data_IF_496954274628
#
_entry.id   IF_496954274628
#
_cell.length_a   1.000
_cell.length_b   1.000
_cell.length_c   1.000
_cell.angle_alpha   90.00
_cell.angle_beta   90.00
_cell.angle_gamma   90.00
#
_symmetry.space_group_name_H-M   'P 1'
#
loop_
_entity.id
_entity.type
_entity.pdbx_description
1 polymer ?
#
# COMPACT_ATOMS: atom_id res chain seq x y z
N UNK A 1 -19.44 24.08 -26.15
CA UNK A 1 -18.83 22.98 -25.40
C UNK A 1 -17.91 22.48 -25.74
N UNK A 2 -16.69 22.46 -25.64
CA UNK A 2 -15.63 21.90 -26.79
C UNK A 2 -14.21 20.80 -25.71
N UNK A 3 -14.65 19.58 -25.96
CA UNK A 3 -14.03 18.46 -25.43
C UNK A 3 -12.92 18.25 -26.15
N UNK A 4 -11.81 18.01 -25.39
CA UNK A 4 -10.31 18.01 -26.32
C UNK A 4 -10.81 16.39 -27.36
N UNK A 5 -11.84 16.00 -27.15
CA UNK A 5 -11.93 15.14 -28.63
C UNK A 5 -12.38 15.93 -29.87
N UNK A 6 -13.84 16.29 -29.35
CA UNK A 6 -14.21 17.93 -30.43
C UNK A 6 -13.37 18.57 -30.56
N UNK A 7 -12.93 19.22 -30.45
CA UNK A 7 -11.95 20.47 -30.75
C UNK A 7 -10.42 19.93 -31.69
N UNK A 8 -10.39 18.34 -31.26
CA UNK A 8 -9.47 17.66 -32.20
C UNK A 8 -10.30 17.44 -33.52
N UNK A 9 -11.38 16.71 -33.59
CA UNK A 9 -11.96 16.42 -34.48
C UNK A 9 -12.49 17.29 -35.52
N UNK A 10 -12.79 18.34 -34.89
CA UNK A 10 -13.40 19.74 -35.50
C UNK A 10 -11.81 20.18 -36.20
N UNK A 11 -10.85 20.49 -35.86
CA UNK A 11 -9.63 20.33 -36.59
C UNK A 11 -9.17 19.60 -37.39
N UNK A 12 -10.02 18.90 -37.37
CA UNK A 12 -9.35 17.33 -38.65
C UNK A 12 -7.99 16.76 -38.07
N UNK A 13 -7.61 16.54 -37.32
CA UNK A 13 -5.84 16.87 -36.89
C UNK A 13 -6.45 14.54 -36.46
N UNK A 14 -5.17 14.16 -37.01
CA UNK A 14 -5.50 12.45 -36.12
C UNK A 14 -4.86 12.58 -34.85
N UNK A 15 -4.61 11.60 -34.23
CA UNK A 15 -4.39 11.51 -32.78
C UNK A 15 -2.98 10.98 -32.20
N UNK A 16 -2.19 10.83 -34.05
CA UNK A 16 -1.14 10.76 -34.36
C UNK A 16 -0.26 12.10 -34.21
N UNK A 17 -0.94 12.76 -35.26
CA UNK A 17 -0.77 14.51 -35.35
C UNK A 17 -0.42 15.62 -34.34
N UNK A 18 -1.26 14.98 -33.39
CA UNK A 18 -1.39 15.76 -31.91
C UNK A 18 -0.39 15.36 -30.90
N UNK A 19 -0.39 13.80 -31.14
CA UNK A 19 0.58 13.11 -30.64
C UNK A 19 2.36 13.77 -30.63
N UNK A 20 2.39 13.65 -31.94
CA UNK A 20 3.74 14.72 -32.41
C UNK A 20 3.72 15.71 -32.25
N UNK A 21 2.98 16.74 -32.33
CA UNK A 21 3.32 18.07 -32.06
C UNK A 21 3.44 18.69 -30.74
N UNK A 22 2.68 17.54 -29.83
CA UNK A 22 2.81 17.54 -28.67
C UNK A 22 3.81 16.77 -27.80
N UNK A 23 4.17 16.01 -28.13
CA UNK A 23 5.29 15.28 -27.43
C UNK A 23 4.84 13.80 -26.12
N UNK A 24 3.39 13.79 -26.71
CA UNK A 24 2.74 13.15 -25.95
C UNK A 24 2.39 11.84 -26.95
N UNK A 25 2.24 10.54 -26.18
CA UNK A 25 2.79 9.45 -26.93
C UNK A 25 0.87 9.18 -27.38
N UNK A 26 0.81 8.59 -28.25
CA UNK A 26 -0.80 8.51 -28.73
C UNK A 26 -1.75 7.71 -27.75
N UNK A 27 -1.46 6.78 -27.13
CA UNK A 27 -2.18 6.29 -25.65
C UNK A 27 -2.27 7.07 -24.84
N UNK A 28 -1.63 7.90 -24.31
CA UNK A 28 -1.76 8.97 -23.54
C UNK A 28 -2.83 10.25 -24.05
N UNK A 29 -2.66 10.38 -25.60
CA UNK A 29 -3.90 11.38 -25.81
C UNK A 29 -4.88 10.90 -25.99
N UNK A 30 -5.32 9.23 -26.28
CA UNK A 30 -6.32 8.31 -25.76
C UNK A 30 -6.69 8.47 -24.23
N UNK A 31 -5.89 8.38 -23.76
CA UNK A 31 -6.53 7.86 -22.08
C UNK A 31 -6.84 9.83 -22.02
N UNK A 32 -6.36 11.11 -22.07
CA UNK A 32 -6.89 11.80 -21.82
C UNK A 32 -8.01 12.41 -22.50
N UNK A 33 -8.15 12.32 -23.66
CA UNK A 33 -9.29 12.24 -24.84
C UNK A 33 -11.04 11.45 -23.72
N UNK A 34 -10.22 10.54 -22.80
CA UNK A 34 -11.58 9.56 -22.31
C UNK A 34 -11.28 10.28 -20.75
N UNK A 35 -10.38 10.84 -20.81
CA UNK A 35 -10.61 12.08 -19.11
C UNK A 35 -10.05 10.55 -18.39
N UNK A 36 -8.78 10.03 -18.40
CA UNK A 36 -8.07 9.04 -18.12
C UNK A 36 -6.71 9.80 -18.15
N UNK A 37 -6.18 8.82 -16.93
CA UNK A 37 -4.13 8.99 -17.07
C UNK A 37 -3.41 10.09 -16.30
N UNK A 38 -2.17 9.85 -16.31
CA UNK A 38 -1.23 10.88 -15.62
C UNK A 38 -0.20 11.81 -15.91
N UNK A 39 -0.32 13.22 -15.58
CA UNK A 39 -0.35 14.24 -16.23
C UNK A 39 1.61 14.04 -16.32
N UNK A 40 2.75 14.21 -17.05
CA UNK A 40 3.64 14.45 -17.09
C UNK A 40 4.23 15.85 -17.64
N UNK A 41 5.49 16.46 -17.51
CA UNK A 41 5.30 18.14 -16.97
C UNK A 41 4.73 18.41 -18.48
N UNK A 42 4.11 19.78 -18.98
CA UNK A 42 4.34 20.37 -19.89
C UNK A 42 5.55 21.38 -19.80
N UNK A 43 6.53 20.49 -20.27
CA UNK A 43 7.63 21.58 -20.08
C UNK A 43 7.54 22.74 -20.87
N UNK A 44 7.65 23.99 -19.56
CA UNK A 44 7.61 25.57 -20.37
C UNK A 44 8.33 25.74 -20.60
N UNK A 45 9.31 25.06 -21.68
CA UNK A 45 10.77 25.61 -22.35
C UNK A 45 10.79 25.79 -23.80
N UNK A 46 9.55 24.97 -24.59
CA UNK A 46 9.32 24.99 -25.93
C UNK A 46 8.11 24.98 -26.01
N UNK A 47 7.67 26.06 -26.63
CA UNK A 47 5.96 26.22 -27.56
C UNK A 47 5.28 25.32 -26.90
N UNK A 48 4.90 24.89 -25.98
CA UNK A 48 3.64 24.41 -25.05
C UNK A 48 2.40 24.21 -26.34
N UNK A 49 1.86 23.05 -26.02
CA UNK A 49 0.77 22.66 -27.16
C UNK A 49 -0.64 23.45 -26.49
N UNK A 50 -0.62 24.65 -26.21
CA UNK A 50 -1.57 26.14 -25.88
C UNK A 50 -2.07 26.62 -27.03
N UNK A 51 -1.24 27.14 -28.36
CA UNK A 51 -1.91 27.82 -28.99
C UNK A 51 -2.29 26.98 -30.07
N UNK A 52 -1.71 25.50 -30.24
CA UNK A 52 -2.26 24.57 -31.77
C UNK A 52 -3.98 24.29 -31.56
N UNK A 53 -4.04 24.16 -29.60
CA UNK A 53 -5.79 23.86 -29.62
C UNK A 53 -6.44 25.05 -29.52
N UNK A 54 -6.21 26.10 -29.54
CA UNK A 54 -6.68 27.64 -29.30
C UNK A 54 -6.81 27.74 -27.75
N UNK A 55 -6.26 27.07 -26.91
CA UNK A 55 -5.91 27.25 -25.69
C UNK A 55 -5.28 28.82 -25.03
N UNK A 56 -4.89 29.77 -25.93
CA UNK A 56 -3.73 31.07 -26.04
C UNK A 56 -4.84 31.97 -25.44
N UNK A 57 -5.89 32.31 -25.21
CA UNK A 57 -7.09 33.35 -24.83
C UNK A 57 -7.13 33.16 -22.82
N UNK A 58 -7.24 31.94 -22.10
CA UNK A 58 -7.62 31.37 -21.13
C UNK A 58 -6.82 31.52 -20.38
N UNK A 59 -5.48 31.82 -20.52
CA UNK A 59 -4.11 30.91 -20.17
C UNK A 59 -2.83 32.51 -19.86
N UNK A 60 -3.73 33.53 -20.51
CA UNK A 60 -2.70 35.04 -20.31
C UNK A 60 -3.62 35.53 -19.60
N UNK A 61 -4.46 35.48 -18.80
CA UNK A 61 -5.52 36.13 -18.07
C UNK A 61 -5.30 36.31 -16.45
N UNK A 62 -4.32 35.02 -15.67
CA UNK A 62 -4.63 34.58 -14.35
C UNK A 62 -3.13 33.65 -14.29
N UNK A 63 -2.42 34.19 -13.61
CA UNK A 63 -0.88 33.27 -13.58
C UNK A 63 -0.94 32.13 -13.51
N UNK A 64 -0.30 31.17 -14.75
CA UNK A 64 -1.11 30.46 -15.08
C UNK A 64 -0.44 28.78 -14.46
N UNK A 65 -0.68 28.85 -13.70
CA UNK A 65 -0.85 27.39 -12.71
C UNK A 65 -1.89 27.71 -11.51
N UNK A 66 -2.47 26.38 -10.85
CA UNK A 66 -3.29 25.89 -9.74
C UNK A 66 -3.31 26.75 -8.45
N UNK A 67 -1.71 26.90 -8.21
CA UNK A 67 -1.55 28.05 -7.27
C UNK A 67 -1.37 29.49 -7.42
N UNK A 68 -1.47 29.92 -8.49
CA UNK A 68 -2.17 31.28 -8.86
C UNK A 68 -3.17 31.66 -8.58
N UNK A 69 -4.48 30.54 -9.21
CA UNK A 69 -5.84 30.46 -8.91
C UNK A 69 -6.04 30.60 -7.14
N UNK A 70 -5.34 30.09 -6.51
CA UNK A 70 -5.89 29.38 -5.15
C UNK A 70 -5.88 30.43 -4.60
N UNK A 71 -4.40 31.12 -4.53
CA UNK A 71 -4.23 32.12 -3.92
C UNK A 71 -5.20 33.60 -4.28
N UNK A 72 -5.97 33.48 -5.60
CA UNK A 72 -6.85 34.77 -6.31
C UNK A 72 -7.96 34.07 -5.66
N UNK A 73 -8.14 33.04 -4.75
CA UNK A 73 -9.41 32.46 -4.16
C UNK A 73 -9.05 32.37 -2.74
N UNK A 74 -8.29 33.23 -2.18
CA UNK A 74 -7.89 32.87 -0.84
C UNK A 74 -7.92 31.52 0.29
N UNK A 75 -7.68 30.51 -0.91
CA UNK A 75 -6.91 29.22 -0.06
C UNK A 75 -5.93 28.77 -0.24
N UNK A 76 -5.36 28.55 1.00
CA UNK A 76 -4.30 28.29 1.33
C UNK A 76 -3.41 26.69 0.73
N UNK A 77 -2.38 26.62 0.32
CA UNK A 77 -2.13 25.18 -0.44
C UNK A 77 -2.62 23.98 0.51
N UNK A 78 -2.55 24.27 1.89
CA UNK A 78 -2.52 23.29 2.76
C UNK A 78 -3.94 22.76 2.91
N UNK A 79 -4.47 23.79 2.77
CA UNK A 79 -6.49 23.78 2.98
C UNK A 79 -6.77 23.13 1.49
N UNK A 80 -6.21 23.43 0.47
CA UNK A 80 -6.30 23.19 -1.26
C UNK A 80 -6.23 21.65 -0.91
N UNK A 81 -5.24 21.20 -0.86
CA UNK A 81 -4.45 19.93 -0.26
C UNK A 81 -6.03 18.73 0.36
N UNK A 82 -5.91 19.38 1.54
CA UNK A 82 -6.97 18.64 2.30
C UNK A 82 -8.32 18.42 1.65
N UNK A 83 -8.58 19.67 0.98
CA UNK A 83 -9.79 19.32 0.04
C UNK A 83 -10.14 18.63 -0.71
N UNK A 84 -8.87 18.30 -1.50
CA UNK A 84 -8.46 17.31 -2.76
C UNK A 84 -8.15 15.70 -2.28
N UNK A 85 -7.42 15.79 -1.27
CA UNK A 85 -7.18 14.48 -0.38
C UNK A 85 -6.19 13.86 -0.63
N UNK A 86 -5.51 14.63 -0.95
CA UNK A 86 -3.87 14.65 -1.40
C UNK A 86 -2.84 15.17 -0.69
N UNK A 87 -1.60 14.84 -0.86
CA UNK A 87 -0.61 15.36 0.43
C UNK A 87 0.11 16.82 -0.26
N UNK A 88 0.09 17.81 0.46
CA UNK A 88 0.77 18.69 0.30
C UNK A 88 2.28 18.72 -0.96
N UNK A 89 2.81 17.85 -0.69
CA UNK A 89 3.76 17.76 -1.85
C UNK A 89 3.38 17.23 -3.44
N UNK A 90 2.23 16.17 -3.14
CA UNK A 90 1.91 16.06 -4.14
C UNK A 90 0.48 17.30 -4.75
N UNK A 91 0.21 17.98 -3.86
CA UNK A 91 -0.48 19.38 -4.68
C UNK A 91 1.02 20.60 -5.02
N UNK A 92 1.96 20.71 -4.20
CA UNK A 92 3.29 21.60 -5.00
C UNK A 92 3.57 20.86 -6.24
N UNK A 93 3.89 19.63 -6.33
CA UNK A 93 4.01 19.17 -7.86
C UNK A 93 2.65 19.25 -8.92
N UNK A 94 1.35 19.60 -8.46
CA UNK A 94 0.83 19.51 -9.37
C UNK A 94 0.92 20.69 -10.10
N UNK A 95 0.94 22.10 -9.15
CA UNK A 95 1.32 23.30 -9.01
C UNK A 95 2.68 23.87 -10.06
N UNK A 96 3.57 23.36 -9.61
CA UNK A 96 4.62 23.82 -10.38
C UNK A 96 5.38 23.07 -11.64
N UNK A 97 4.55 21.91 -11.88
CA UNK A 97 5.02 20.98 -13.02
C UNK A 97 3.91 20.39 -14.08
N UNK A 98 2.83 20.68 -13.19
CA UNK A 98 1.42 19.96 -13.86
C UNK A 98 1.41 18.38 -13.92
N UNK A 99 2.21 17.63 -12.78
CA UNK A 99 2.80 16.31 -12.29
C UNK A 99 2.11 15.84 -11.78
N UNK A 100 0.64 15.15 -11.68
CA UNK A 100 0.13 14.42 -11.23
C UNK A 100 -1.23 13.60 -12.01
N UNK A 101 -2.18 12.90 -11.30
CA UNK A 101 -3.08 12.49 -11.93
C UNK A 101 -3.98 13.45 -12.34
N UNK A 102 -4.31 12.96 -13.55
CA UNK A 102 -5.93 13.60 -14.51
C UNK A 102 -6.75 13.82 -13.31
N UNK A 103 -6.99 13.04 -12.69
CA UNK A 103 -8.29 13.36 -11.48
C UNK A 103 -7.92 14.40 -10.39
N UNK A 104 -6.30 14.51 -9.56
CA UNK A 104 -6.38 15.66 -8.79
C UNK A 104 -6.32 16.70 -9.66
N UNK A 105 -6.16 17.04 -10.74
CA UNK A 105 -6.17 18.11 -11.17
C UNK A 105 -7.51 18.79 -11.76
N UNK A 106 -8.49 17.70 -11.84
CA UNK A 106 -9.86 18.08 -12.21
C UNK A 106 -10.30 18.41 -10.82
N UNK A 107 -10.37 17.67 -9.87
CA UNK A 107 -10.63 18.14 -8.43
C UNK A 107 -9.95 19.83 -8.08
N UNK A 108 -9.08 19.69 -8.13
CA UNK A 108 -8.30 21.16 -8.26
C UNK A 108 -9.00 22.14 -8.72
N UNK A 109 -9.59 22.09 -10.10
CA UNK A 109 -10.02 23.15 -10.73
C UNK A 109 -11.43 22.99 -10.40
N UNK A 110 -11.95 22.23 -9.83
CA UNK A 110 -13.40 22.10 -9.52
C UNK A 110 -13.79 23.04 -8.17
N UNK A 111 -12.92 22.67 -7.37
CA UNK A 111 -12.17 23.61 -5.67
C UNK A 111 -11.86 25.13 -6.00
N UNK A 112 -11.99 25.13 -7.71
CA UNK A 112 -10.70 26.60 -7.73
C UNK A 112 -12.28 27.40 -8.53
N UNK A 113 -13.46 26.44 -8.84
CA UNK A 113 -14.04 27.26 -9.34
C UNK A 113 -13.77 27.56 -11.02
N UNK A 114 -12.91 27.01 -11.33
CA UNK A 114 -12.43 27.06 -12.61
C UNK A 114 -12.58 25.42 -13.28
N UNK A 115 -13.66 25.84 -14.98
CA UNK A 115 -14.72 24.52 -15.24
C UNK A 115 -13.67 23.96 -16.36
N UNK A 116 -13.45 22.51 -15.86
CA UNK A 116 -12.50 21.97 -16.56
C UNK A 116 -13.10 21.67 -17.48
N UNK A 117 -12.06 21.63 -19.07
CA UNK A 117 -12.68 21.31 -20.29
C UNK A 117 -12.67 20.02 -20.86
N UNK A 118 -12.32 18.61 -19.84
CA UNK A 118 -12.41 17.29 -19.82
C UNK A 118 -13.96 17.18 -18.77
N UNK A 119 -14.53 15.92 -19.95
CA UNK A 119 -16.23 15.53 -19.90
C UNK A 119 -15.43 15.17 -18.24
N UNK A 120 -16.89 15.25 -17.14
CA UNK A 120 -16.86 14.62 -16.06
C UNK A 120 -16.72 13.50 -16.12
N UNK A 121 -16.11 13.49 -15.17
CA UNK A 121 -14.76 12.46 -14.25
C UNK A 121 -16.38 11.42 -14.25
N UNK A 122 -16.31 10.17 -14.29
CA UNK A 122 -16.85 9.39 -14.06
C UNK A 122 -16.64 9.14 -12.47
N UNK A 123 -16.93 8.91 -11.44
CA UNK A 123 -16.47 7.98 -10.14
C UNK A 123 -15.56 7.75 -10.47
N UNK A 124 -14.54 7.62 -10.76
CA UNK A 124 -13.49 6.32 -10.45
C UNK A 124 -13.91 5.38 -9.75
N UNK A 125 -13.73 4.28 -10.14
CA UNK A 125 -14.44 2.88 -9.67
C UNK A 125 -13.66 2.97 -9.03
N UNK A 126 -13.82 1.93 -7.37
CA UNK A 126 -13.16 2.14 -6.35
C UNK A 126 -11.89 1.31 -7.06
N UNK A 127 -10.64 2.17 -7.00
CA UNK A 127 -8.78 1.64 -7.14
C UNK A 127 -8.89 0.01 -7.02
N UNK A 128 -8.65 -0.49 -7.37
CA UNK A 128 -8.51 -1.97 -7.22
C UNK A 128 -7.39 -2.34 -6.09
N UNK A 129 -6.42 -1.26 -5.48
CA UNK A 129 -6.23 -1.20 -4.83
C UNK A 129 -6.95 -0.41 -3.47
N UNK A 130 -7.50 -1.40 -2.41
CA UNK A 130 -8.37 -0.62 -1.26
C UNK A 130 -7.68 0.28 -0.34
N UNK A 131 -8.43 0.63 0.44
CA UNK A 131 -7.68 1.79 0.99
C UNK A 131 -6.83 1.11 2.48
N UNK A 132 -5.81 1.67 2.79
CA UNK A 132 -5.50 0.91 3.97
C UNK A 132 -6.15 0.60 5.02
N UNK A 133 -6.12 -0.41 5.72
CA UNK A 133 -7.13 -0.95 6.63
C UNK A 133 -6.52 -0.07 7.91
N UNK A 134 -7.76 0.45 8.54
CA UNK A 134 -7.43 0.69 9.80
C UNK A 134 -7.10 0.03 10.79
N UNK A 135 -6.16 0.44 11.87
CA UNK A 135 -5.26 -0.35 13.00
C UNK A 135 -6.51 -1.31 13.60
N UNK A 136 -7.71 -0.69 14.12
CA UNK A 136 -8.50 -1.68 14.72
C UNK A 136 -9.14 -2.82 13.77
N UNK A 137 -8.82 -2.77 12.71
CA UNK A 137 -9.06 -4.08 11.95
C UNK A 137 -7.70 -4.86 11.84
N UNK A 138 -6.60 -4.73 12.13
CA UNK A 138 -5.61 -5.73 12.35
C UNK A 138 -5.50 -6.32 13.93
N UNK A 139 -6.53 -5.80 14.84
CA UNK A 139 -6.73 -6.80 16.06
C UNK A 139 -7.86 -7.70 16.01
N UNK A 140 -6.82 -8.53 15.50
CA UNK A 140 -7.52 -10.15 15.44
C UNK A 140 -7.37 -11.02 16.54
N UNK A 141 -8.26 -11.05 17.56
CA UNK A 141 -7.47 -12.13 18.64
C UNK A 141 -7.85 -13.65 18.30
N UNK A 142 -6.42 -13.97 18.99
CA UNK A 142 -6.31 -15.59 18.45
C UNK A 142 -6.85 -16.23 19.91
N UNK A 143 -7.99 -17.11 19.45
CA UNK A 143 -8.30 -18.38 20.09
C UNK A 143 -7.45 -19.14 20.59
N UNK A 144 -7.31 -19.30 22.28
CA UNK A 144 -6.63 -20.58 22.79
C UNK A 144 -6.58 -21.52 22.38
N UNK A 145 -7.09 -22.48 22.25
CA UNK A 145 -7.31 -23.36 21.08
C UNK A 145 -6.34 -23.72 20.14
N UNK A 146 -6.46 -22.38 18.95
CA UNK A 146 -6.22 -22.42 17.73
C UNK A 146 -4.37 -22.06 18.31
N UNK A 147 -4.04 -21.06 19.28
CA UNK A 147 -2.73 -20.87 19.55
C UNK A 147 -2.41 -22.16 20.02
N UNK A 148 -2.62 -23.07 20.79
CA UNK A 148 -2.05 -24.14 21.57
C UNK A 148 -1.83 -25.28 20.48
N UNK A 149 -2.92 -25.54 19.74
CA UNK A 149 -2.95 -26.17 18.44
C UNK A 149 -1.17 -26.12 17.81
N UNK A 150 -1.36 -24.82 17.27
CA UNK A 150 -0.11 -24.15 16.34
C UNK A 150 1.25 -24.63 17.57
N UNK A 151 1.14 -24.57 18.44
CA UNK A 151 2.02 -24.44 19.56
C UNK A 151 2.93 -25.67 19.80
N UNK A 152 1.60 -26.51 19.77
CA UNK A 152 1.99 -28.23 20.05
C UNK A 152 2.50 -28.61 18.55
N UNK A 153 2.01 -28.38 17.30
CA UNK A 153 2.61 -28.64 16.00
C UNK A 153 4.38 -28.61 16.06
N UNK A 154 4.97 -27.13 16.63
CA UNK A 154 5.61 -26.73 16.37
C UNK A 154 6.83 -26.87 17.62
N UNK A 155 6.32 -27.79 18.88
CA UNK A 155 6.98 -27.81 20.04
C UNK A 155 8.39 -29.10 20.20
N UNK A 156 8.04 -29.83 19.35
CA UNK A 156 9.22 -30.97 18.98
C UNK A 156 10.48 -30.18 18.72
N UNK A 157 10.55 -28.70 18.38
CA UNK A 157 11.48 -28.00 18.09
C UNK A 157 11.61 -26.51 19.03
N UNK A 158 10.72 -26.73 19.62
CA UNK A 158 10.85 -25.38 20.45
C UNK A 158 12.16 -26.13 21.72
N UNK A 159 12.52 -24.59 21.43
CA UNK A 159 13.74 -24.64 23.30
C UNK A 159 14.13 -23.04 23.28
N UNK A 160 14.60 -23.19 24.37
CA UNK A 160 15.74 -21.68 24.58
C UNK A 160 14.95 -21.02 25.02
N UNK A 161 14.34 -19.64 24.48
CA UNK A 161 14.03 -18.44 24.79
C UNK A 161 13.05 -17.99 24.06
N UNK A 162 11.96 -17.68 23.61
CA UNK A 162 10.75 -17.69 22.81
C UNK A 162 9.93 -16.35 23.21
N UNK A 163 9.55 -15.56 22.34
CA UNK A 163 9.09 -14.19 21.96
C UNK A 163 7.80 -14.45 21.35
N UNK A 164 7.16 -13.58 22.43
CA UNK A 164 5.50 -13.31 21.60
C UNK A 164 5.58 -11.87 21.19
N UNK A 165 5.75 -11.46 20.30
CA UNK A 165 6.02 -10.32 19.89
C UNK A 165 4.44 -9.37 19.58
N UNK A 166 3.45 -9.49 19.87
CA UNK A 166 2.28 -9.20 19.64
C UNK A 166 1.38 -9.61 20.70
N UNK A 167 1.31 -9.60 22.02
CA UNK A 167 0.45 -10.95 22.95
C UNK A 167 -0.72 -10.89 22.66
N UNK A 168 -1.08 -9.80 22.53
CA UNK A 168 -2.90 -8.93 22.93
C UNK A 168 -2.97 -9.60 24.25
N UNK A 169 -3.81 -11.02 24.40
CA UNK A 169 -4.32 -11.34 25.43
C UNK A 169 -3.87 -12.72 25.91
N UNK A 170 -2.61 -12.53 24.98
CA UNK A 170 -1.44 -14.02 25.69
C UNK A 170 -1.76 -15.48 25.11
N UNK A 171 -2.42 -15.44 24.18
CA UNK A 171 -2.83 -16.43 23.55
C UNK A 171 -1.71 -17.45 23.36
N UNK A 172 -0.57 -16.84 22.66
CA UNK A 172 0.48 -17.22 22.64
C UNK A 172 1.57 -17.77 23.65
N UNK A 173 1.67 -16.36 24.38
CA UNK A 173 2.71 -16.36 25.42
C UNK A 173 1.68 -17.71 26.78
N UNK A 174 0.86 -17.92 27.00
CA UNK A 174 0.64 -18.08 27.76
C UNK A 174 0.43 -19.64 27.80
N UNK A 175 0.38 -20.12 26.20
CA UNK A 175 0.37 -21.41 25.50
C UNK A 175 1.71 -21.88 26.09
N UNK A 176 2.76 -21.43 25.62
CA UNK A 176 4.41 -21.80 25.29
C UNK A 176 4.38 -22.58 26.88
N UNK A 177 5.35 -23.82 25.93
CA UNK A 177 5.65 -25.24 27.01
C UNK A 177 6.53 -24.06 28.16
N UNK A 178 5.94 -24.77 29.77
CA UNK A 178 6.82 -24.09 30.77
C UNK A 178 8.32 -24.12 31.01
N UNK A 179 8.95 -25.35 30.18
CA UNK A 179 10.63 -25.49 30.13
C UNK A 179 11.38 -24.38 29.33
N UNK A 180 9.78 -23.24 28.95
CA UNK A 180 11.07 -22.01 27.76
C UNK A 180 11.19 -20.63 28.50
N UNK A 181 12.09 -20.51 28.25
CA UNK A 181 12.24 -19.09 28.88
C UNK A 181 11.49 -17.62 27.97
N UNK A 182 9.94 -17.53 28.42
CA UNK A 182 8.90 -16.68 27.50
C UNK A 182 9.10 -15.14 27.74
N UNK A 183 8.94 -14.79 26.76
CA UNK A 183 9.16 -13.23 26.40
C UNK A 183 7.79 -12.92 25.85
N UNK A 184 7.31 -11.39 25.46
CA UNK A 184 6.31 -11.26 25.09
C UNK A 184 6.43 -9.77 24.73
N UNK A 185 5.71 -9.08 24.06
CA UNK A 185 5.53 -7.55 23.54
C UNK A 185 4.19 -7.17 23.66
N UNK A 186 3.68 -5.99 24.06
CA UNK A 186 2.24 -5.74 23.38
C UNK A 186 2.52 -3.95 23.79
N UNK A 187 2.20 -3.43 23.11
CA UNK A 187 2.32 -2.16 22.52
C UNK A 187 1.47 -1.26 23.50
N UNK A 188 0.02 -1.72 23.61
CA UNK A 188 -0.98 -1.53 24.30
C UNK A 188 -0.39 -1.19 26.11
N UNK A 189 0.78 -2.05 26.27
CA UNK A 189 1.27 -2.69 28.11
C UNK A 189 2.67 -1.97 27.88
N UNK A 190 3.41 -0.63 26.98
CA UNK A 190 4.49 -0.26 27.14
C UNK A 190 5.53 -1.28 26.64
N UNK A 191 5.21 -1.99 25.96
CA UNK A 191 6.45 -3.04 25.60
C UNK A 191 6.29 -3.06 23.76
N UNK A 192 7.02 -2.27 23.24
CA UNK A 192 6.79 -2.14 21.84
C UNK A 192 8.12 -3.21 21.23
N UNK A 193 7.54 -4.08 20.39
CA UNK A 193 8.43 -4.82 19.78
C UNK A 193 9.64 -4.54 19.22
N UNK A 194 9.14 -3.31 18.43
CA UNK A 194 10.59 -2.86 17.37
C UNK A 194 11.69 -2.10 18.52
N UNK A 195 12.07 -2.15 19.82
CA UNK A 195 12.69 -1.54 20.77
C UNK A 195 13.11 -2.84 21.63
N UNK A 196 12.54 -4.23 20.97
CA UNK A 196 13.22 -5.40 21.20
C UNK A 196 14.67 -5.59 20.37
N UNK A 197 15.87 -5.80 21.30
CA UNK A 197 17.06 -6.62 20.63
C UNK A 197 18.04 -7.29 20.97
N UNK A 198 17.31 -8.05 21.70
CA UNK A 198 17.53 -9.32 22.69
C UNK A 198 17.75 -10.59 21.56
N UNK A 199 18.84 -11.45 21.52
CA UNK A 199 18.47 -12.48 20.86
C UNK A 199 17.21 -13.33 21.51
N UNK A 200 16.71 -14.01 20.90
CA UNK A 200 15.45 -14.97 20.87
C UNK A 200 15.84 -16.13 20.19
N UNK A 201 15.45 -17.50 20.62
CA UNK A 201 15.38 -18.78 19.43
C UNK A 201 14.72 -19.05 18.88
N UNK A 202 13.24 -18.54 19.11
CA UNK A 202 11.71 -18.33 18.60
C UNK A 202 11.20 -17.09 18.67
N UNK A 203 10.50 -16.98 17.59
CA UNK A 203 9.61 -15.96 17.35
C UNK A 203 8.03 -16.49 16.92
N UNK A 204 7.16 -16.36 18.15
CA UNK A 204 5.70 -16.83 17.36
C UNK A 204 4.46 -15.88 17.78
N UNK A 205 3.77 -15.50 17.24
CA UNK A 205 2.67 -14.73 17.39
C UNK A 205 1.43 -14.77 16.25
N UNK A 206 0.51 -14.38 16.10
CA UNK A 206 -0.42 -13.48 15.50
C UNK A 206 -0.06 -12.32 15.17
N UNK A 207 0.38 -11.58 14.12
CA UNK A 207 1.24 -10.18 14.27
C UNK A 207 -0.07 -9.58 13.29
N UNK A 208 0.25 -8.00 13.70
CA UNK A 208 -1.08 -7.57 12.98
C UNK A 208 -0.43 -7.58 11.45
N UNK A 209 -1.78 -8.04 10.46
CA UNK A 209 -1.40 -8.71 8.97
C UNK A 209 -0.81 -7.44 8.07
N UNK A 210 -1.65 -6.44 8.67
CA UNK A 210 -1.26 -4.78 8.01
C UNK A 210 0.34 -4.68 8.18
N UNK A 211 1.15 -4.47 9.43
CA UNK A 211 2.57 -4.58 9.25
C UNK A 211 3.48 -6.00 9.68
N UNK A 212 2.95 -6.58 9.35
CA UNK A 212 3.70 -8.52 9.06
C UNK A 212 5.15 -8.14 7.88
N UNK A 213 5.27 -7.32 7.35
CA UNK A 213 6.68 -7.16 6.35
C UNK A 213 7.58 -6.63 7.64
N UNK A 214 7.16 -5.50 8.23
CA UNK A 214 7.84 -4.72 9.54
C UNK A 214 8.33 -5.83 10.38
N UNK A 215 7.49 -6.40 10.63
CA UNK A 215 7.38 -7.62 12.36
C UNK A 215 8.52 -8.75 11.39
N UNK A 216 8.22 -9.16 10.40
CA UNK A 216 8.98 -9.85 9.35
C UNK A 216 10.98 -9.69 9.70
N UNK A 217 10.59 -8.47 9.16
CA UNK A 217 12.04 -7.64 8.68
C UNK A 217 12.91 -7.22 10.24
N UNK A 218 12.55 -6.93 11.65
CA UNK A 218 12.71 -6.67 12.65
C UNK A 218 13.17 -8.58 13.40
N UNK A 219 12.21 -9.35 13.64
CA UNK A 219 12.26 -10.67 13.49
C UNK A 219 13.35 -11.43 13.13
N UNK A 220 13.62 -11.07 11.86
CA UNK A 220 14.72 -11.87 11.65
C UNK A 220 16.49 -11.44 11.84
N UNK A 221 15.95 -10.22 12.50
CA UNK A 221 17.22 -10.05 13.08
C UNK A 221 17.48 -10.33 14.46
N UNK A 222 17.07 -10.95 15.12
CA UNK A 222 16.94 -11.55 16.63
C UNK A 222 16.49 -12.99 16.97
N UNK A 223 15.63 -13.57 15.76
CA UNK A 223 15.75 -15.06 15.72
C UNK A 223 15.86 -15.50 14.73
N UNK A 224 16.36 -16.98 14.51
CA UNK A 224 16.57 -17.87 13.65
C UNK A 224 15.35 -18.68 13.40
N UNK A 225 14.52 -18.97 14.53
CA UNK A 225 13.10 -19.61 13.98
C UNK A 225 12.03 -18.77 14.16
N UNK A 226 11.01 -17.83 13.24
CA UNK A 226 9.75 -17.16 13.29
C UNK A 226 8.52 -17.94 13.09
N UNK A 227 7.07 -18.26 13.24
CA UNK A 227 6.57 -18.71 13.25
C UNK A 227 4.85 -17.73 13.33
N UNK A 228 4.93 -17.13 11.95
CA UNK A 228 3.93 -16.64 11.82
C UNK A 228 2.21 -17.04 11.21
N UNK A 229 0.94 -16.77 12.66
CA UNK A 229 -0.10 -16.91 12.17
C UNK A 229 -0.39 -15.84 11.10
N UNK A 230 -1.28 -16.14 10.12
CA UNK A 230 -1.09 -15.08 9.09
C UNK A 230 -2.36 -15.69 7.43
N UNK A 231 -2.36 -15.00 6.62
CA UNK A 231 -3.00 -15.38 5.56
C UNK A 231 -1.51 -15.91 4.53
N UNK A 232 -1.69 -16.26 3.88
CA UNK A 232 -0.59 -17.18 3.29
C UNK A 232 -0.74 -15.80 2.00
N UNK A 233 -1.13 -15.00 1.18
CA UNK A 233 -1.13 -14.09 0.43
C UNK A 233 -0.31 -13.23 1.46
N UNK A 234 -0.44 -12.41 2.56
CA UNK A 234 0.19 -11.92 3.53
C UNK A 234 1.66 -12.13 3.53
N UNK A 235 2.42 -13.04 3.23
CA UNK A 235 3.59 -13.71 3.06
C UNK A 235 4.32 -14.07 1.85
N UNK A 236 3.64 -14.40 0.99
CA UNK A 236 3.99 -15.03 -0.49
C UNK A 236 4.15 -13.65 -1.87
N UNK A 237 4.34 -12.19 -0.82
CA UNK A 237 4.55 -11.68 -2.72
C UNK A 237 5.72 -11.77 -2.81
N UNK A 238 5.74 -10.90 -3.60
CA UNK A 238 7.60 -10.97 -4.29
C UNK A 238 8.49 -10.15 -3.82
N UNK A 239 8.01 -9.00 -3.33
CA UNK A 239 9.03 -8.38 -2.44
C UNK A 239 9.28 -9.28 -1.07
N UNK A 240 8.00 -9.75 -0.21
CA UNK A 240 8.41 -10.23 1.03
C UNK A 240 9.59 -11.59 0.60
N UNK A 241 8.80 -12.28 -0.53
CA UNK A 241 10.29 -13.37 -0.35
C UNK A 241 11.61 -13.19 -0.98
N UNK A 242 11.89 -11.84 -1.66
CA UNK A 242 12.98 -11.18 -1.57
C UNK A 242 13.55 -10.92 -0.03
N UNK A 243 12.58 -10.40 0.62
CA UNK A 243 13.13 -9.39 1.88
C UNK A 243 14.15 -11.18 2.48
N UNK A 244 12.57 -11.78 2.46
CA UNK A 244 13.46 -13.07 3.01
C UNK A 244 14.81 -13.71 2.58
N UNK A 245 15.07 -13.85 1.20
CA UNK A 245 15.97 -14.42 0.82
C UNK A 245 17.31 -13.60 0.91
N UNK A 246 17.22 -12.09 0.89
CA UNK A 246 18.15 -10.65 1.10
C UNK A 246 18.89 -10.98 2.74
N UNK A 247 17.79 -11.58 3.56
CA UNK A 247 18.55 -11.75 4.96
C UNK A 247 18.80 -12.88 5.17
N UNK A 248 18.66 -14.20 4.44
CA UNK A 248 19.43 -15.56 4.40
C UNK A 248 17.97 -16.12 4.97
N UNK A 249 16.73 -16.28 5.13
CA UNK A 249 16.04 -16.64 5.94
C UNK A 249 15.04 -17.72 4.66
N UNK A 250 14.31 -18.47 4.73
CA UNK A 250 13.31 -19.20 3.52
C UNK A 250 12.10 -19.59 4.32
N UNK A 251 11.29 -20.26 3.88
CA UNK A 251 9.69 -20.78 4.41
C UNK A 251 10.03 -22.21 4.48
N UNK A 252 10.46 -22.90 5.50
CA UNK A 252 10.02 -24.23 5.79
C UNK A 252 9.15 -25.04 5.91
N UNK A 253 7.72 -24.54 6.64
CA UNK A 253 7.06 -24.86 6.47
C UNK A 253 5.71 -23.99 6.27
N UNK A 254 4.84 -24.36 5.77
CA UNK A 254 3.22 -23.77 5.83
C UNK A 254 2.46 -24.78 6.19
N UNK A 255 1.94 -24.77 7.87
CA UNK A 255 0.61 -25.31 7.93
C UNK A 255 -0.95 -25.04 7.62
N UNK A 256 -1.33 -25.22 7.22
CA UNK A 256 -2.91 -24.87 6.84
C UNK A 256 -3.31 -25.07 7.94
N UNK A 257 -4.45 -23.93 8.08
CA UNK A 257 -5.19 -23.83 9.08
C UNK A 257 -7.10 -23.34 8.41
N UNK A 258 -7.84 -23.47 9.25
CA UNK A 258 -8.82 -23.41 8.67
C UNK A 258 -9.04 -21.85 9.63
N UNK A 259 -9.18 -20.91 8.69
CA UNK A 259 -10.01 -19.50 9.49
C UNK A 259 -11.23 -19.73 10.45
N UNK A 260 -11.05 -19.26 11.83
CA UNK A 260 -11.73 -19.13 12.72
C UNK A 260 -12.87 -18.64 12.42
N UNK A 261 -14.21 -18.96 12.82
CA UNK A 261 -15.70 -18.88 12.95
C UNK A 261 -15.56 -17.36 13.81
N UNK A 262 -15.65 -16.39 13.35
CA UNK A 262 -15.71 -14.85 13.69
C UNK A 262 -14.28 -13.99 13.12
N UNK A 263 -13.42 -14.88 12.42
CA UNK A 263 -12.28 -13.93 12.09
C UNK A 263 -12.89 -13.08 10.96
N UNK A 264 -11.98 -11.71 9.88
CA UNK A 264 -12.14 -11.66 9.10
C UNK A 264 -12.21 -12.31 7.60
N UNK A 265 -13.29 -12.67 7.18
CA UNK A 265 -13.14 -13.59 6.19
C UNK A 265 -12.65 -12.83 4.88
N UNK A 266 -11.92 -13.51 3.80
CA UNK A 266 -11.18 -13.23 3.00
C UNK A 266 -10.74 -14.01 1.61
N UNK A 267 -11.33 -15.27 1.87
CA UNK A 267 -10.96 -16.21 1.13
C UNK A 267 -9.87 -16.78 1.02
N UNK A 268 -8.87 -16.08 1.59
CA UNK A 268 -7.56 -16.46 1.69
C UNK A 268 -6.84 -17.31 2.61
N UNK A 269 -6.18 -18.59 2.07
CA UNK A 269 -5.88 -19.32 3.54
C UNK A 269 -5.02 -19.07 4.32
N UNK A 270 -5.21 -19.62 5.58
CA UNK A 270 -4.66 -18.82 6.96
C UNK A 270 -3.45 -19.93 6.61
N UNK A 271 -2.29 -19.81 7.25
CA UNK A 271 -1.83 -20.92 7.65
C UNK A 271 -0.09 -20.28 9.04
N UNK A 272 -0.32 -21.31 9.51
CA UNK A 272 1.11 -21.27 10.33
C UNK A 272 2.55 -21.20 9.87
N UNK A 273 2.93 -20.04 8.99
CA UNK A 273 4.36 -20.07 8.33
C UNK A 273 5.64 -20.05 9.32
N UNK A 274 6.16 -21.18 9.12
CA UNK A 274 7.89 -20.94 9.89
C UNK A 274 8.47 -20.93 8.90
N UNK A 275 9.20 -19.80 9.13
CA UNK A 275 10.09 -18.61 8.10
C UNK A 275 11.49 -19.27 9.57
N UNK A 276 12.60 -19.63 8.73
CA UNK A 276 14.03 -20.36 9.24
C UNK A 276 15.19 -19.68 8.18
N UNK A 277 16.23 -19.08 9.27
CA UNK A 277 17.20 -18.93 8.71
C UNK A 277 17.88 -20.14 8.36
N UNK A 278 18.88 -19.86 7.25
CA UNK A 278 19.39 -20.86 6.65
C UNK A 278 18.58 -21.63 5.68
N UNK A 279 17.42 -21.85 5.70
CA UNK A 279 16.57 -22.46 4.44
C UNK A 279 16.84 -22.47 3.40
N UNK A 280 17.23 -23.05 2.86
CA UNK A 280 17.01 -22.80 1.11
C UNK A 280 16.67 -23.95 0.27
N UNK A 281 15.83 -25.00 1.46
CA UNK A 281 15.29 -26.54 0.65
C UNK A 281 13.66 -25.65 0.19
N UNK A 282 12.83 -27.42 -0.50
CA UNK A 282 11.45 -27.17 -0.88
C UNK A 282 10.55 -26.58 0.61
N UNK A 283 9.84 -26.32 0.41
CA UNK A 283 8.25 -25.84 1.54
C UNK A 283 7.70 -26.61 1.42
N UNK A 284 7.61 -27.16 2.89
CA UNK A 284 7.15 -28.07 3.50
C UNK A 284 5.33 -27.80 3.78
N UNK A 285 4.19 -28.37 2.98
CA UNK A 285 3.07 -27.71 3.01
C UNK A 285 2.50 -29.03 4.06
N UNK A 286 1.86 -28.78 5.24
CA UNK A 286 1.08 -29.36 5.92
C UNK A 286 -0.50 -29.36 6.38
N UNK A 287 -1.48 -29.59 6.93
CA UNK A 287 -2.40 -29.50 7.15
C UNK A 287 -2.68 -29.42 9.04
N UNK A 288 -2.72 -28.48 9.53
CA UNK A 288 -3.04 -28.27 11.52
C UNK A 288 -3.82 -29.77 11.24
N UNK A 289 -3.40 -30.68 12.54
CA UNK A 289 -3.85 -31.90 13.17
C UNK A 289 -4.63 -31.26 13.94
N UNK A 290 -5.58 -31.38 13.94
CA UNK A 290 -6.84 -31.27 15.06
C UNK A 290 -7.26 -32.70 15.72
#
# INVERSE_FOLDING_TARGET
MDTLLAARRARGMTQGNVARATGISVPTLRALERGRGWAWPIGCDHGGAGPALGMGSTWRGCGGCPGGAAQGAGISQAELARRIGCSRPTLIALERRLAGSVATLARALQILGLRPMLRGVAPVGRGLVPARNAPARDLVMTPPELAAAVIGHFAPGLSGRVLDPARGQGAFHDGFPAHLDRHWCEIGEGRDFFDWHQPVDWVMTNPPWSRLRDFTLHAMRIAPDIVWLAPLTNLTTKARLRDLEANGFGIAELVKIDTPRGWPQSGFQLVAAHLRKGHAGSWTVSRLGV
#
